data_IF_179874561211
#
_entry.id   IF_179874561211
#
_cell.length_a   1.000
_cell.length_b   1.000
_cell.length_c   1.000
_cell.angle_alpha   90.00
_cell.angle_beta   90.00
_cell.angle_gamma   90.00
#
_symmetry.space_group_name_H-M   'P 1'
#
loop_
_entity.id
_entity.type
_entity.pdbx_description
1 polymer ?
#
# COMPACT_ATOMS: atom_id res chain seq x y z
N UNK A 1 7.49 4.35 10.37
CA UNK A 1 6.42 3.67 10.18
C UNK A 1 6.24 2.84 9.00
N UNK A 2 6.57 3.55 7.84
CA UNK A 2 5.78 3.22 6.72
C UNK A 2 6.89 2.24 5.80
N UNK A 3 7.97 1.60 6.34
CA UNK A 3 8.95 1.00 5.95
C UNK A 3 9.12 0.15 6.73
N UNK A 4 8.22 -0.68 7.77
CA UNK A 4 8.35 -2.05 8.14
C UNK A 4 7.06 -2.53 7.18
N UNK A 5 7.44 -4.18 6.86
CA UNK A 5 6.39 -4.92 6.06
C UNK A 5 5.50 -4.99 6.72
N UNK A 6 4.28 -5.18 5.55
CA UNK A 6 2.69 -5.22 5.94
C UNK A 6 2.12 -3.99 6.92
N UNK A 7 3.07 -3.21 6.85
CA UNK A 7 2.55 -1.47 7.12
C UNK A 7 2.29 -1.27 6.09
N UNK A 8 0.72 -0.74 5.85
CA UNK A 8 0.12 0.58 4.77
C UNK A 8 1.43 2.01 4.55
N UNK A 9 1.65 2.14 3.76
CA UNK A 9 2.18 3.37 4.08
C UNK A 9 1.33 4.58 3.23
N UNK A 10 0.14 4.22 2.72
CA UNK A 10 -1.20 4.77 2.20
C UNK A 10 -1.71 5.28 3.66
N UNK A 11 -2.16 4.25 4.50
CA UNK A 11 -2.76 4.28 5.55
C UNK A 11 -2.00 5.32 6.40
N UNK A 12 -1.15 5.08 6.52
CA UNK A 12 0.19 5.60 7.40
C UNK A 12 0.33 7.34 7.52
N UNK A 13 0.18 7.71 6.04
CA UNK A 13 0.41 8.83 5.63
C UNK A 13 -1.16 9.90 5.82
N UNK A 14 -1.90 8.94 5.44
CA UNK A 14 -3.42 9.58 5.64
C UNK A 14 -3.66 9.68 7.08
N UNK A 15 -3.60 8.69 8.01
CA UNK A 15 -3.99 9.01 9.00
C UNK A 15 -3.30 10.09 10.11
N UNK A 16 -1.70 10.29 9.89
CA UNK A 16 -0.89 11.26 10.10
C UNK A 16 -1.41 12.93 9.44
N UNK A 17 -1.83 12.95 8.32
CA UNK A 17 -2.44 14.21 7.65
C UNK A 17 -3.78 14.32 8.54
N UNK A 18 -5.10 13.66 9.02
CA UNK A 18 -6.02 13.90 9.41
C UNK A 18 -5.84 14.23 10.92
N UNK A 19 -4.99 13.42 11.50
CA UNK A 19 -4.50 13.71 12.55
C UNK A 19 -3.94 15.27 12.87
N UNK A 20 -3.17 15.82 11.59
CA UNK A 20 -2.74 17.56 11.56
C UNK A 20 -3.79 18.05 11.09
N UNK A 21 -5.02 17.95 11.21
CA UNK A 21 -6.25 18.63 11.19
C UNK A 21 -6.61 18.75 9.45
N UNK A 22 -6.60 17.83 8.46
CA UNK A 22 -6.91 17.95 6.63
C UNK A 22 -7.73 17.15 6.79
N UNK A 23 -8.39 17.74 5.63
CA UNK A 23 -9.53 16.44 5.71
C UNK A 23 -9.61 15.34 4.92
N UNK A 24 -10.53 14.34 4.43
CA UNK A 24 -9.94 13.23 4.19
C UNK A 24 -9.59 12.98 2.92
N UNK A 25 -10.49 14.16 2.06
CA UNK A 25 -10.30 13.88 0.53
C UNK A 25 -8.75 14.52 0.43
N UNK A 26 -8.07 15.82 1.06
CA UNK A 26 -6.81 16.40 0.77
C UNK A 26 -5.94 15.22 1.09
N UNK A 27 -6.26 14.76 2.40
CA UNK A 27 -5.03 13.52 2.99
C UNK A 27 -4.59 12.58 2.07
N UNK A 28 -5.93 12.06 1.41
CA UNK A 28 -5.96 11.33 0.29
C UNK A 28 -5.28 11.38 -1.14
N UNK A 29 -5.21 12.79 -1.43
CA UNK A 29 -5.03 13.24 -2.81
C UNK A 29 -3.23 13.46 -1.98
N UNK A 30 -3.08 14.26 -1.47
CA UNK A 30 -1.61 14.29 -0.55
C UNK A 30 -0.56 12.91 -0.70
N UNK A 31 -1.35 11.77 0.35
CA UNK A 31 -0.90 10.82 0.32
C UNK A 31 -0.30 10.16 -0.91
N UNK A 32 -1.25 10.17 -2.45
CA UNK A 32 -0.81 9.52 -3.33
C UNK A 32 0.23 10.62 -4.04
N UNK A 33 0.09 11.79 -4.00
CA UNK A 33 1.24 12.77 -4.42
C UNK A 33 2.86 12.28 -4.03
N UNK A 34 2.94 12.02 -2.24
CA UNK A 34 3.72 12.10 -1.58
C UNK A 34 4.29 10.46 -2.54
N UNK A 35 3.50 9.52 -2.84
CA UNK A 35 3.21 8.17 -3.15
C UNK A 35 4.94 7.84 -4.60
N UNK A 36 5.09 8.93 -5.53
CA UNK A 36 5.37 9.06 -6.61
C UNK A 36 7.05 9.26 -6.79
N UNK A 37 7.08 10.33 -5.79
CA UNK A 37 8.62 10.53 -5.50
C UNK A 37 9.50 9.16 -4.34
N UNK A 38 8.62 8.89 -3.19
CA UNK A 38 9.32 7.57 -2.91
C UNK A 38 8.94 6.53 -3.65
N UNK A 39 8.30 5.99 -4.47
CA UNK A 39 8.28 4.68 -4.95
C UNK A 39 9.38 4.80 -5.77
N UNK A 40 9.57 5.81 -6.81
CA UNK A 40 10.54 6.29 -7.84
C UNK A 40 12.20 6.07 -7.27
N UNK A 41 11.81 6.58 -5.98
CA UNK A 41 13.58 6.54 -5.09
C UNK A 41 13.62 5.26 -4.75
N UNK A 42 12.64 4.69 -4.39
CA UNK A 42 13.12 3.39 -3.35
C UNK A 42 13.21 2.42 -5.05
N UNK A 43 12.39 2.21 -6.10
CA UNK A 43 12.94 1.54 -7.27
C UNK A 43 14.51 1.97 -7.71
N UNK A 44 15.12 3.46 -7.45
CA UNK A 44 16.35 3.63 -8.01
C UNK A 44 17.63 2.88 -7.14
N UNK A 45 17.31 3.18 -6.05
CA UNK A 45 17.88 2.75 -4.76
C UNK A 45 18.29 1.04 -4.95
N UNK A 46 17.34 0.21 -5.60
CA UNK A 46 16.93 -0.84 -5.63
C UNK A 46 17.91 -0.96 -7.10
N UNK A 47 17.73 -0.52 -8.03
CA UNK A 47 18.26 -0.57 -9.40
C UNK A 47 20.24 -0.27 -9.05
N UNK A 48 20.54 0.58 -7.95
CA UNK A 48 21.77 1.29 -8.08
C UNK A 48 22.05 0.40 -6.98
N UNK A 49 21.57 -0.45 -6.06
CA UNK A 49 22.35 -1.65 -5.32
C UNK A 49 22.45 -3.24 -5.72
N UNK A 50 21.04 -3.22 -6.13
CA UNK A 50 21.23 -4.88 -6.70
C UNK A 50 21.17 -4.87 -8.04
N UNK A 51 21.14 -3.68 -9.08
CA UNK A 51 20.89 -3.95 -10.41
C UNK A 51 20.11 -4.03 -11.17
N UNK A 52 19.60 -4.18 -12.19
CA UNK A 52 18.44 -4.40 -13.00
C UNK A 52 17.68 -5.78 -12.83
N UNK A 53 16.53 -6.41 -11.95
CA UNK A 53 16.06 -7.48 -12.01
C UNK A 53 15.92 -8.28 -13.17
N UNK A 54 16.16 -9.02 -13.11
CA UNK A 54 16.40 -10.01 -14.28
C UNK A 54 14.70 -10.42 -15.04
N UNK A 55 13.70 -9.74 -15.27
CA UNK A 55 12.47 -9.99 -15.52
C UNK A 55 12.28 -9.91 -17.06
N UNK A 56 11.67 -10.38 -18.74
CA UNK A 56 11.74 -10.45 -19.32
C UNK A 56 10.98 -9.00 -20.24
N UNK A 57 11.36 -8.53 -20.84
CA UNK A 57 11.05 -6.82 -21.26
C UNK A 57 9.73 -7.22 -21.28
N UNK A 58 8.80 -7.94 -22.22
CA UNK A 58 7.60 -8.41 -22.18
C UNK A 58 6.96 -8.37 -20.95
N UNK A 59 7.27 -9.48 -19.84
CA UNK A 59 6.78 -9.38 -18.79
C UNK A 59 6.64 -8.05 -17.81
N UNK A 60 8.30 -7.07 -18.16
CA UNK A 60 7.70 -6.23 -17.56
C UNK A 60 6.63 -4.90 -17.89
N UNK A 61 6.77 -4.61 -19.44
CA UNK A 61 5.61 -3.95 -20.12
C UNK A 61 4.80 -4.30 -19.21
N UNK A 62 4.28 -5.46 -19.76
CA UNK A 62 2.82 -5.64 -19.36
C UNK A 62 2.28 -5.61 -17.64
N UNK A 63 3.55 -6.19 -16.84
CA UNK A 63 3.17 -5.34 -14.81
C UNK A 63 3.01 -3.95 -15.38
N UNK A 64 3.67 -2.89 -16.08
CA UNK A 64 3.45 -1.83 -15.82
C UNK A 64 2.10 -1.52 -16.52
N UNK A 65 1.65 -1.70 -17.23
CA UNK A 65 0.44 -1.55 -18.05
C UNK A 65 -0.55 -1.52 -17.17
N UNK A 66 -0.27 -3.03 -16.61
CA UNK A 66 -1.69 -3.39 -15.62
C UNK A 66 -1.70 -2.85 -14.45
N UNK A 67 -0.19 -2.66 -13.95
CA UNK A 67 -0.42 -1.27 -12.95
C UNK A 67 -0.96 -0.37 -12.72
N UNK A 68 -0.30 0.28 -13.52
CA UNK A 68 -0.83 1.53 -14.28
C UNK A 68 -2.36 1.95 -14.60
N UNK A 69 -2.77 0.88 -15.08
CA UNK A 69 -4.54 0.83 -15.18
C UNK A 69 -5.17 0.55 -14.04
N UNK A 70 -4.73 0.04 -13.18
CA UNK A 70 -5.18 -0.82 -12.38
C UNK A 70 -5.46 0.24 -11.39
N UNK A 71 -4.12 0.77 -10.77
CA UNK A 71 -3.87 1.94 -10.24
C UNK A 71 -4.80 3.13 -10.38
N UNK A 72 -4.57 3.44 -11.62
CA UNK A 72 -5.53 4.47 -11.98
C UNK A 72 -7.35 4.67 -11.85
N UNK A 73 -7.43 3.33 -11.90
CA UNK A 73 -8.98 3.17 -11.56
C UNK A 73 -9.30 3.30 -10.19
N UNK A 74 -8.47 2.41 -9.61
CA UNK A 74 -8.55 2.30 -8.04
C UNK A 74 -8.73 3.55 -7.32
N UNK A 75 -7.62 4.18 -7.65
CA UNK A 75 -7.33 5.70 -6.88
C UNK A 75 -8.40 6.64 -6.77
N UNK A 76 -9.47 6.66 -7.98
CA UNK A 76 -10.96 7.23 -8.28
C UNK A 76 -11.92 6.15 -7.59
N UNK A 77 -12.15 5.24 -7.58
CA UNK A 77 -12.35 3.94 -6.17
C UNK A 77 -12.50 4.16 -4.83
N UNK A 78 -11.01 4.33 -4.46
CA UNK A 78 -10.96 4.60 -3.06
C UNK A 78 -11.34 5.96 -2.98
N UNK A 79 -11.47 7.43 -3.67
CA UNK A 79 -11.89 8.20 -3.37
C UNK A 79 -13.27 8.81 -3.12
N UNK A 80 -14.06 7.82 -3.44
CA UNK A 80 -15.35 7.78 -4.15
C UNK A 80 -16.05 6.55 -2.46
N UNK A 81 -15.15 5.55 -2.38
CA UNK A 81 -15.53 4.73 -1.26
C UNK A 81 -15.62 5.38 0.23
N UNK A 82 -14.41 6.21 0.56
CA UNK A 82 -14.31 7.04 1.39
C UNK A 82 -14.95 7.72 1.60
N UNK A 83 -16.02 8.52 0.79
CA UNK A 83 -17.23 9.26 0.69
C UNK A 83 -18.51 8.63 1.66
N UNK A 84 -18.18 7.41 1.31
CA UNK A 84 -19.32 6.41 1.79
C UNK A 84 -19.62 5.66 3.02
N UNK A 85 -17.91 5.20 3.03
CA UNK A 85 -17.85 4.43 3.91
C UNK A 85 -16.39 4.75 4.68
N UNK A 86 -16.90 4.81 6.40
CA UNK A 86 -15.41 5.03 7.18
C UNK A 86 -14.96 3.75 7.42
N UNK A 87 -13.59 4.94 6.79
CA UNK A 87 -12.64 3.78 5.88
C UNK A 87 -11.71 3.13 7.36
N UNK A 88 -12.05 3.47 8.44
CA UNK A 88 -11.23 2.72 9.76
C UNK A 88 -11.68 1.30 9.93
N UNK A 89 -12.48 1.14 9.58
CA UNK A 89 -14.01 -0.39 9.49
C UNK A 89 -12.85 -1.38 8.40
N UNK A 90 -12.25 -0.40 7.32
CA UNK A 90 -11.79 -1.32 6.28
C UNK A 90 -10.20 -1.75 6.88
N UNK A 91 -9.53 -0.57 7.43
CA UNK A 91 -8.07 -0.92 8.28
C UNK A 91 -8.41 -2.20 9.29
N UNK A 92 -9.05 -1.71 9.78
CA UNK A 92 -9.51 -2.56 10.85
C UNK A 92 -9.64 -3.89 10.78
N UNK A 93 -10.48 -4.03 9.92
CA UNK A 93 -10.92 -5.65 8.78
C UNK A 93 -9.78 -6.16 8.26
N UNK A 94 -8.97 -5.74 7.51
CA UNK A 94 -7.43 -5.74 7.09
C UNK A 94 -6.90 -6.31 8.05
N UNK A 95 -6.22 -5.73 9.22
CA UNK A 95 -5.53 -5.48 10.52
C UNK A 95 -5.68 -6.70 11.06
N UNK A 96 -7.05 -6.83 11.27
CA UNK A 96 -7.79 -7.99 11.79
C UNK A 96 -7.51 -9.45 11.05
N UNK A 97 -7.42 -9.77 10.02
CA UNK A 97 -7.17 -10.69 9.17
C UNK A 97 -5.83 -10.67 9.06
N UNK A 98 -4.95 -9.87 9.41
CA UNK A 98 -3.27 -10.06 9.25
C UNK A 98 -3.31 -10.57 10.49
N UNK A 99 -3.46 -10.41 11.46
CA UNK A 99 -3.10 -10.47 12.91
C UNK A 99 -3.54 -12.53 12.95
N UNK A 100 -5.05 -12.17 12.50
CA UNK A 100 -5.29 -13.95 12.92
C UNK A 100 -4.55 -14.52 11.57
N UNK A 101 -3.96 -14.60 10.62
CA UNK A 101 -3.52 -15.23 9.64
C UNK A 101 -2.19 -15.44 10.21
N UNK A 102 -1.39 -14.34 10.58
CA UNK A 102 -0.16 -14.37 10.80
C UNK A 102 -0.32 -15.44 12.29
N UNK A 103 -1.17 -14.97 13.38
CA UNK A 103 -1.26 -15.99 14.52
C UNK A 103 -1.29 -17.66 14.28
N UNK A 104 -2.45 -17.66 13.07
CA UNK A 104 -2.17 -19.14 13.00
C UNK A 104 -1.16 -19.69 12.44
N UNK A 105 -0.30 -19.02 11.36
CA UNK A 105 0.62 -19.64 10.59
C UNK A 105 1.70 -20.11 11.87
N UNK A 106 1.89 -19.31 13.15
CA UNK A 106 2.93 -19.52 13.82
C UNK A 106 2.44 -20.22 14.82
N UNK A 107 1.07 -20.82 14.87
CA UNK A 107 0.58 -21.80 15.70
C UNK A 107 0.91 -23.23 14.98
N UNK A 108 1.02 -23.31 13.32
CA UNK A 108 0.99 -24.24 12.44
C UNK A 108 2.47 -24.38 12.73
N UNK A 109 3.59 -23.65 12.51
CA UNK A 109 4.71 -23.65 12.63
C UNK A 109 5.34 -23.99 14.09
N UNK A 110 4.37 -23.84 15.23
CA UNK A 110 4.92 -24.34 16.54
C UNK A 110 4.31 -25.90 16.82
N UNK A 111 3.58 -26.61 15.43
CA UNK A 111 2.81 -27.77 15.76
C UNK A 111 2.06 -28.14 16.89
N UNK A 112 0.98 -27.15 17.06
CA UNK A 112 0.09 -26.43 17.65
C UNK A 112 -1.58 -26.70 17.31
N UNK A 113 -1.10 -26.97 15.73
CA UNK A 113 -2.08 -27.13 14.66
C UNK A 113 -1.86 -28.25 14.15
#
# INVERSE_FOLDING_TARGET
>A
LALLPGVSRSGTTVSVLLLRGHDGEGALRLSFLLSIPASLGAGLLVVLGDGVPAVSPLAAVLALVASAVVGYLTVGALVALVRRVAFWGVCVGFGALAVASGGALMLVDAGLL
#
